data_IF_883827840227
#
_entry.id   IF_883827840227
#
_cell.length_a   1.000
_cell.length_b   1.000
_cell.length_c   1.000
_cell.angle_alpha   90.00
_cell.angle_beta   90.00
_cell.angle_gamma   90.00
#
_symmetry.space_group_name_H-M   'P 1'
#
loop_
_entity.id
_entity.type
_entity.pdbx_description
1 polymer ?
#
# COMPACT_ATOMS: atom_id res chain seq x y z
N UNK A 1 -21.84 61.71 -3.54
CA UNK A 1 -22.60 59.74 -4.35
C UNK A 1 -21.83 59.58 -5.43
N UNK A 2 -20.96 61.06 -5.92
CA UNK A 2 -20.54 61.28 -6.93
C UNK A 2 -19.35 60.52 -7.95
N UNK A 3 -18.19 60.79 -6.67
CA UNK A 3 -16.75 60.15 -6.74
C UNK A 3 -16.33 58.62 -6.50
N UNK A 4 -17.26 57.64 -6.33
CA UNK A 4 -17.54 56.43 -6.19
C UNK A 4 -18.06 55.70 -7.56
N UNK A 5 -18.36 56.44 -8.68
CA UNK A 5 -19.16 56.29 -9.73
C UNK A 5 -17.78 56.30 -11.08
N UNK A 6 -16.84 57.33 -10.47
CA UNK A 6 -16.14 57.28 -11.33
C UNK A 6 -14.31 56.24 -11.42
N UNK A 7 -14.61 55.48 -10.45
CA UNK A 7 -13.77 54.14 -9.73
C UNK A 7 -13.46 53.30 -11.16
N UNK A 8 -15.21 52.91 -11.10
CA UNK A 8 -15.83 51.64 -11.92
C UNK A 8 -16.33 52.26 -13.61
N UNK A 9 -15.86 50.88 -14.33
CA UNK A 9 -15.88 51.36 -15.85
C UNK A 9 -16.87 50.06 -16.27
N UNK A 10 -18.31 50.02 -16.13
CA UNK A 10 -18.96 49.06 -16.67
C UNK A 10 -18.53 48.28 -17.78
N UNK A 11 -18.41 47.28 -18.30
CA UNK A 11 -18.17 46.16 -19.60
C UNK A 11 -19.27 45.69 -20.49
N UNK A 12 -19.28 45.26 -21.18
CA UNK A 12 -20.15 44.60 -22.10
C UNK A 12 -20.53 43.06 -21.70
N UNK A 13 -19.15 42.39 -20.81
CA UNK A 13 -20.09 41.65 -19.72
C UNK A 13 -21.23 41.62 -18.80
N UNK A 14 -22.17 41.06 -18.13
CA UNK A 14 -23.18 41.01 -17.04
C UNK A 14 -22.33 41.05 -15.97
N UNK A 15 -22.51 42.26 -15.08
CA UNK A 15 -21.13 41.52 -13.63
C UNK A 15 -20.09 41.52 -13.94
N UNK A 16 -19.10 42.29 -14.81
CA UNK A 16 -17.79 42.67 -15.38
C UNK A 16 -17.54 44.00 -15.03
N UNK A 17 -16.77 43.86 -14.21
CA UNK A 17 -15.96 45.90 -14.10
C UNK A 17 -14.93 45.98 -14.22
N UNK A 18 -14.38 46.85 -14.64
CA UNK A 18 -13.07 47.67 -14.60
C UNK A 18 -12.44 48.38 -13.52
N UNK A 19 -11.68 48.30 -13.21
CA UNK A 19 -10.84 49.56 -12.14
C UNK A 19 -10.39 50.29 -12.98
N UNK A 20 -10.62 51.53 -13.61
CA UNK A 20 -9.85 52.47 -14.02
C UNK A 20 -8.32 52.67 -13.04
N UNK A 21 -8.03 52.69 -11.90
CA UNK A 21 -6.64 53.01 -11.20
C UNK A 21 -5.82 51.92 -11.42
N UNK A 22 -6.56 50.73 -11.54
CA UNK A 22 -5.52 49.21 -11.67
C UNK A 22 -5.39 48.97 -13.23
N UNK A 23 -6.73 48.65 -13.88
CA UNK A 23 -6.94 48.29 -15.21
C UNK A 23 -7.24 46.99 -15.16
N UNK A 24 -7.68 46.36 -13.93
CA UNK A 24 -7.72 44.99 -13.70
C UNK A 24 -9.57 44.72 -13.10
N UNK A 25 -9.48 44.09 -13.83
CA UNK A 25 -11.36 43.60 -13.89
C UNK A 25 -12.37 42.99 -12.42
N UNK A 26 -12.87 43.18 -12.24
CA UNK A 26 -13.41 42.30 -11.08
C UNK A 26 -15.06 41.66 -11.68
N UNK A 27 -15.55 41.01 -10.68
CA UNK A 27 -16.54 39.97 -10.80
C UNK A 27 -17.23 40.80 -9.65
N UNK A 28 -18.66 40.74 -10.14
CA UNK A 28 -19.56 41.57 -8.86
C UNK A 28 -20.72 40.35 -8.58
N UNK A 29 -21.16 39.83 -7.32
CA UNK A 29 -21.69 38.85 -7.36
C UNK A 29 -22.21 38.60 -6.12
N UNK A 30 -23.65 38.40 -5.98
CA UNK A 30 -24.82 38.65 -5.25
C UNK A 30 -24.91 37.13 -4.41
N UNK A 31 -24.29 37.41 -3.42
CA UNK A 31 -24.18 36.01 -1.81
C UNK A 31 -24.95 36.17 -1.00
N UNK A 32 -25.88 35.49 -0.91
CA UNK A 32 -27.03 35.60 0.47
C UNK A 32 -27.49 36.88 0.87
N UNK A 33 -27.83 37.62 -0.63
CA UNK A 33 -28.23 39.04 -0.57
C UNK A 33 -27.62 40.12 -0.27
N UNK A 34 -26.52 40.06 -0.38
CA UNK A 34 -25.12 41.02 -0.03
C UNK A 34 -24.20 40.66 -1.75
N UNK A 35 -24.20 42.01 -1.76
CA UNK A 35 -23.27 42.25 -2.96
C UNK A 35 -21.47 41.65 -2.63
N UNK A 36 -20.77 40.97 -3.30
CA UNK A 36 -19.68 40.74 -3.23
C UNK A 36 -18.61 40.91 -4.11
N UNK A 37 -17.50 41.36 -4.28
CA UNK A 37 -16.65 42.06 -5.13
C UNK A 37 -15.69 41.17 -5.24
N UNK A 38 -15.51 40.24 -6.40
CA UNK A 38 -13.80 39.67 -6.87
C UNK A 38 -12.94 40.28 -7.58
N UNK A 39 -11.77 40.16 -7.46
CA UNK A 39 -10.70 40.97 -7.80
C UNK A 39 -10.33 39.30 -8.94
N UNK A 40 -10.54 39.80 -10.53
CA UNK A 40 -10.36 38.57 -11.33
C UNK A 40 -8.27 38.21 -11.83
N UNK A 41 -7.94 39.14 -10.77
CA UNK A 41 -5.98 39.06 -11.22
C UNK A 41 -5.90 39.17 -12.48
N UNK A 42 -6.52 39.68 -13.29
CA UNK A 42 -5.70 40.24 -15.05
C UNK A 42 -6.60 41.26 -15.53
N UNK A 43 -6.28 41.93 -15.96
CA UNK A 43 -6.58 43.39 -17.02
C UNK A 43 -6.74 43.09 -18.42
N UNK A 44 -6.76 41.16 -19.34
CA UNK A 44 -7.21 41.21 -20.45
C UNK A 44 -8.38 40.65 -20.57
N UNK A 45 -9.32 41.36 -20.76
CA UNK A 45 -10.62 41.02 -21.04
C UNK A 45 -11.34 39.86 -21.18
N UNK A 46 -10.60 38.88 -22.11
CA UNK A 46 -11.12 37.65 -22.49
C UNK A 46 -10.71 36.88 -21.62
N UNK A 47 -9.77 37.06 -20.52
CA UNK A 47 -9.09 35.71 -19.53
C UNK A 47 -10.09 36.28 -18.53
N UNK A 48 -10.48 37.88 -17.93
CA UNK A 48 -11.60 37.92 -17.17
C UNK A 48 -12.74 37.12 -17.18
N UNK A 49 -13.58 37.71 -18.69
CA UNK A 49 -14.39 36.76 -19.11
C UNK A 49 -14.46 35.10 -18.81
N UNK A 50 -13.37 34.55 -19.23
CA UNK A 50 -13.09 32.80 -18.39
C UNK A 50 -13.22 33.17 -17.30
N UNK A 51 -12.75 33.31 -16.36
CA UNK A 51 -12.52 33.60 -14.62
C UNK A 51 -14.01 33.82 -14.28
N UNK A 52 -14.53 34.59 -14.95
CA UNK A 52 -16.00 35.54 -14.40
C UNK A 52 -16.98 34.28 -14.31
N UNK A 53 -16.86 33.58 -15.69
CA UNK A 53 -17.78 32.14 -15.88
C UNK A 53 -17.24 31.04 -15.18
N UNK A 54 -16.17 30.43 -14.62
CA UNK A 54 -15.60 29.70 -13.69
C UNK A 54 -16.12 30.31 -12.71
N UNK A 55 -15.98 31.09 -11.48
CA UNK A 55 -16.59 31.94 -10.42
C UNK A 55 -17.87 31.90 -10.43
N UNK A 56 -18.74 32.29 -11.21
CA UNK A 56 -20.20 32.11 -11.76
C UNK A 56 -20.33 30.67 -11.45
N UNK A 57 -19.82 29.53 -11.79
CA UNK A 57 -20.35 27.86 -11.88
C UNK A 57 -19.75 28.03 -10.84
N UNK A 58 -19.08 28.40 -10.16
CA UNK A 58 -18.30 27.54 -8.55
C UNK A 58 -19.63 28.31 -7.48
N UNK A 59 -19.92 29.50 -7.82
CA UNK A 59 -21.17 30.31 -6.87
C UNK A 59 -22.38 29.21 -6.64
N UNK A 60 -23.19 29.06 -8.82
CA UNK A 60 -24.28 28.53 -8.70
C UNK A 60 -23.90 26.40 -8.44
N UNK A 61 -23.00 26.28 -8.02
CA UNK A 61 -22.93 24.72 -7.46
C UNK A 61 -22.66 24.64 -6.12
N UNK A 62 -22.00 26.19 -5.48
CA UNK A 62 -22.36 26.23 -4.05
C UNK A 62 -23.98 26.71 -3.56
N UNK A 63 -25.00 27.00 -4.65
CA UNK A 63 -26.36 27.33 -4.28
C UNK A 63 -27.20 26.12 -4.43
N UNK A 64 -26.48 25.37 -5.23
CA UNK A 64 -27.40 24.11 -5.26
C UNK A 64 -26.86 23.20 -3.92
N UNK A 65 -25.45 23.18 -4.35
CA UNK A 65 -25.27 22.44 -2.55
C UNK A 65 -26.67 22.81 -1.66
N UNK A 66 -26.54 24.30 -1.32
CA UNK A 66 -27.20 24.53 -0.09
C UNK A 66 -29.04 23.90 -0.69
N UNK A 67 -29.34 24.15 -1.94
CA UNK A 67 -30.75 23.44 -2.26
C UNK A 67 -30.88 22.10 -1.92
N UNK A 68 -29.69 21.30 -2.13
CA UNK A 68 -29.88 19.87 -1.93
C UNK A 68 -29.52 19.58 -0.42
N UNK A 69 -29.20 20.53 0.29
CA UNK A 69 -28.92 20.56 2.25
C UNK A 69 -30.45 20.16 2.64
N UNK A 70 -31.18 21.16 1.99
CA UNK A 70 -32.37 21.59 2.43
C UNK A 70 -33.69 20.65 1.66
N UNK A 71 -33.17 19.24 0.66
CA UNK A 71 -34.28 18.57 0.45
C UNK A 71 -34.05 17.34 0.71
N UNK A 72 -32.79 17.01 2.19
CA UNK A 72 -32.70 15.60 2.11
C UNK A 72 -31.39 15.10 1.49
N UNK A 73 -30.43 15.84 2.26
CA UNK A 73 -29.11 14.49 1.80
C UNK A 73 -28.94 13.59 1.88
N UNK A 74 -28.21 12.93 1.44
CA UNK A 74 -27.97 11.85 1.23
C UNK A 74 -26.92 11.60 2.43
N UNK A 75 -26.70 10.13 3.37
CA UNK A 75 -25.97 10.06 4.28
C UNK A 75 -24.12 9.68 3.50
N UNK A 76 -23.31 10.10 4.60
CA UNK A 76 -22.25 9.32 4.01
C UNK A 76 -22.07 7.79 3.93
N UNK A 77 -22.97 7.23 4.43
CA UNK A 77 -23.31 5.87 4.14
C UNK A 77 -23.91 5.51 2.84
N UNK A 78 -24.29 6.46 2.36
CA UNK A 78 -25.06 6.10 0.95
C UNK A 78 -23.79 6.35 0.12
N UNK A 79 -23.14 6.87 0.04
CA UNK A 79 -21.67 7.15 -0.80
C UNK A 79 -20.56 6.10 -0.38
N UNK A 80 -21.11 5.97 0.97
CA UNK A 80 -19.68 4.70 1.03
C UNK A 80 -20.50 3.32 0.15
N UNK A 81 -21.65 2.63 0.08
CA UNK A 81 -22.76 2.02 -0.55
C UNK A 81 -22.11 2.20 -2.13
N UNK A 82 -22.31 3.16 -2.53
CA UNK A 82 -21.96 3.72 -4.18
C UNK A 82 -20.75 3.35 -4.34
N UNK A 83 -19.56 3.68 -3.36
CA UNK A 83 -18.66 3.48 -3.52
C UNK A 83 -17.95 2.33 -3.55
N UNK A 84 -18.10 1.17 -2.41
CA UNK A 84 -17.88 -0.25 -2.14
C UNK A 84 -18.83 -0.87 -3.96
N UNK A 85 -20.00 -0.26 -4.31
CA UNK A 85 -20.32 -0.57 -5.24
C UNK A 85 -19.50 -0.72 -6.66
N UNK A 86 -19.26 0.67 -6.64
CA UNK A 86 -18.04 0.97 -7.80
C UNK A 86 -16.86 0.34 -7.83
N UNK A 87 -16.52 -0.40 -6.31
CA UNK A 87 -15.25 -1.15 -6.81
C UNK A 87 -15.81 -2.58 -6.86
N UNK A 88 -16.59 -2.77 -7.03
CA UNK A 88 -17.11 -4.43 -7.58
C UNK A 88 -17.51 -4.25 -8.97
N UNK A 89 -18.07 -3.24 -9.37
CA UNK A 89 -18.13 -3.13 -10.99
C UNK A 89 -16.52 -3.51 -11.11
N UNK A 90 -15.32 -2.71 -10.85
CA UNK A 90 -14.03 -2.89 -11.65
C UNK A 90 -13.52 -3.94 -11.92
N UNK A 91 -12.94 -4.28 -13.14
CA UNK A 91 -12.48 -5.26 -13.67
C UNK A 91 -11.26 -5.45 -13.67
N UNK A 92 -10.41 -4.31 -13.86
CA UNK A 92 -9.23 -4.23 -13.69
C UNK A 92 -8.53 -4.60 -12.57
N UNK A 93 -9.21 -4.66 -11.54
CA UNK A 93 -8.38 -4.86 -10.14
C UNK A 93 -8.79 -6.42 -9.09
N UNK A 94 -7.76 -6.55 -8.92
CA UNK A 94 -7.86 -8.12 -8.58
C UNK A 94 -8.42 -7.98 -7.19
N UNK A 95 -9.53 -9.59 -6.81
CA UNK A 95 -10.39 -9.74 -5.62
C UNK A 95 -9.52 -9.17 -4.16
N UNK A 96 -8.98 -9.21 -4.49
CA UNK A 96 -7.76 -9.11 -3.08
C UNK A 96 -7.89 -7.79 -2.99
N UNK A 97 -7.72 -6.94 -3.91
CA UNK A 97 -7.69 -5.46 -3.84
C UNK A 97 -9.20 -4.82 -3.82
N UNK A 98 -9.85 -5.56 -4.25
CA UNK A 98 -11.35 -5.20 -4.30
C UNK A 98 -12.10 -5.61 -2.50
N UNK A 99 -11.31 -6.75 -1.98
CA UNK A 99 -11.56 -6.60 -0.57
C UNK A 99 -10.88 -5.91 0.66
N UNK A 100 -9.51 -5.66 -0.05
CA UNK A 100 -9.16 -4.31 1.20
C UNK A 100 -9.22 -3.21 0.90
N UNK A 101 -10.07 -2.38 -0.09
CA UNK A 101 -10.50 -1.08 -0.41
C UNK A 101 -12.12 -1.35 0.35
N UNK A 102 -12.91 -2.35 0.41
CA UNK A 102 -14.44 -2.21 1.54
C UNK A 102 -13.83 -2.37 2.83
N UNK A 103 -12.87 -3.14 3.14
CA UNK A 103 -12.46 -3.51 4.78
C UNK A 103 -11.82 -1.88 5.11
N UNK A 104 -11.20 -1.07 4.13
CA UNK A 104 -10.62 0.43 4.59
C UNK A 104 -12.23 1.14 4.72
N UNK A 105 -13.55 1.24 4.18
CA UNK A 105 -14.55 1.76 4.30
C UNK A 105 -15.19 1.50 5.59
N UNK A 106 -15.26 -0.32 5.87
CA UNK A 106 -15.29 -0.22 6.99
C UNK A 106 -14.65 0.12 8.11
N UNK A 107 -13.49 0.17 8.33
CA UNK A 107 -12.74 0.57 9.26
C UNK A 107 -12.80 2.04 9.66
N UNK A 108 -13.27 3.04 8.51
CA UNK A 108 -13.42 4.29 8.55
C UNK A 108 -15.14 4.42 9.62
N UNK A 109 -15.83 3.57 8.58
CA UNK A 109 -17.40 3.33 9.28
C UNK A 109 -17.07 2.72 10.97
N UNK A 110 -16.60 1.93 11.69
CA UNK A 110 -15.91 1.16 13.08
C UNK A 110 -15.32 2.66 13.68
N UNK A 111 -14.51 3.21 13.01
CA UNK A 111 -13.58 4.03 14.17
C UNK A 111 -14.08 5.27 13.81
N UNK A 112 -14.81 5.51 13.40
CA UNK A 112 -15.76 7.26 13.68
C UNK A 112 -16.96 7.21 13.58
N UNK A 113 -17.45 7.14 14.97
CA UNK A 113 -18.62 6.96 15.63
C UNK A 113 -20.18 8.05 14.64
N UNK A 114 -20.68 7.33 14.47
CA UNK A 114 -21.53 8.20 13.45
C UNK A 114 -21.11 8.72 12.22
N UNK A 115 -20.14 8.16 11.49
CA UNK A 115 -19.76 8.73 10.16
C UNK A 115 -20.46 8.79 9.03
N UNK A 116 -21.31 7.23 9.11
CA UNK A 116 -22.18 7.13 8.22
C UNK A 116 -23.91 7.70 8.20
N UNK A 117 -23.82 8.06 9.13
CA UNK A 117 -25.27 9.19 9.13
C UNK A 117 -25.02 10.87 8.94
N UNK A 118 -23.67 11.05 9.09
CA UNK A 118 -23.01 12.66 8.74
C UNK A 118 -23.71 12.51 7.55
N UNK A 119 -24.08 14.02 6.84
CA UNK A 119 -24.25 14.89 5.99
C UNK A 119 -22.79 14.61 5.01
N UNK A 120 -22.42 15.37 3.77
CA UNK A 120 -20.96 15.05 3.44
C UNK A 120 -20.67 15.65 3.45
N UNK A 121 -21.04 17.46 3.61
CA UNK A 121 -20.81 18.79 4.37
C UNK A 121 -20.47 18.85 5.62
N UNK A 122 -21.08 17.99 6.45
CA UNK A 122 -19.85 17.58 7.47
C UNK A 122 -18.76 17.23 7.53
N UNK A 123 -18.22 16.76 6.76
CA UNK A 123 -16.55 15.49 6.82
C UNK A 123 -16.09 16.51 6.23
N UNK A 124 -15.66 17.76 7.14
CA UNK A 124 -14.27 18.61 6.61
C UNK A 124 -13.15 18.28 7.39
N UNK A 125 -12.22 18.48 6.80
CA UNK A 125 -11.09 18.78 6.82
C UNK A 125 -10.72 18.53 8.10
N UNK A 126 -10.76 19.57 9.04
CA UNK A 126 -10.87 19.35 10.47
C UNK A 126 -11.18 18.13 11.08
N UNK A 127 -12.19 18.02 10.58
CA UNK A 127 -12.87 16.64 11.40
C UNK A 127 -12.21 15.15 10.84
N UNK A 128 -12.18 15.62 10.11
CA UNK A 128 -10.95 14.35 9.28
C UNK A 128 -9.26 14.42 9.78
N UNK A 129 -9.06 15.25 10.17
CA UNK A 129 -7.71 15.56 11.03
C UNK A 129 -7.93 14.77 12.10
N UNK A 130 -8.95 15.10 13.21
CA UNK A 130 -9.40 14.94 14.33
C UNK A 130 -9.33 13.11 14.71
N UNK A 131 -10.89 12.70 13.64
CA UNK A 131 -9.86 11.27 13.51
C UNK A 131 -9.15 10.52 13.41
N UNK A 132 -8.11 11.18 12.36
CA UNK A 132 -6.69 10.69 12.07
C UNK A 132 -6.18 10.14 13.30
N UNK A 133 -6.00 11.79 14.46
CA UNK A 133 -5.45 11.70 15.15
C UNK A 133 -5.77 10.82 16.47
N UNK A 134 -7.35 10.52 16.75
CA UNK A 134 -7.36 9.32 17.06
C UNK A 134 -7.42 8.06 16.85
N UNK A 135 -7.72 7.88 15.44
CA UNK A 135 -7.39 6.80 15.04
C UNK A 135 -5.49 5.93 15.11
N UNK A 136 -5.09 7.01 15.02
CA UNK A 136 -3.53 6.64 15.27
C UNK A 136 -3.17 6.36 16.40
N UNK A 137 -4.00 7.25 17.50
CA UNK A 137 -3.97 7.14 19.25
C UNK A 137 -4.21 5.90 19.81
N UNK A 138 -5.42 5.35 19.21
CA UNK A 138 -6.54 4.34 19.60
C UNK A 138 -6.80 3.00 18.90
N UNK A 139 -6.10 3.33 17.67
CA UNK A 139 -6.20 2.32 17.03
C UNK A 139 -7.91 1.54 16.46
N UNK A 140 -8.08 0.39 15.72
CA UNK A 140 -9.26 -0.10 14.99
C UNK A 140 -9.95 -0.56 16.37
N UNK A 141 -9.25 -0.64 17.73
CA UNK A 141 -10.19 -1.83 18.35
C UNK A 141 -10.37 -3.26 18.16
N UNK A 142 -9.34 -3.45 16.72
CA UNK A 142 -9.87 -4.49 16.14
C UNK A 142 -8.73 -5.93 16.94
N UNK A 143 -8.63 -6.29 17.62
CA UNK A 143 -8.34 -7.94 18.47
C UNK A 143 -8.62 -8.98 17.39
N UNK A 144 -8.29 -9.44 16.75
CA UNK A 144 -8.95 -11.11 16.14
C UNK A 144 -9.07 -12.01 17.08
N UNK A 145 -10.59 -12.49 17.54
CA UNK A 145 -10.94 -13.22 18.23
C UNK A 145 -9.35 -14.53 18.67
N UNK A 146 -8.84 -14.34 19.93
CA UNK A 146 -8.00 -15.17 19.84
C UNK A 146 -6.86 -14.95 19.67
N UNK A 147 -6.21 -13.70 18.74
CA UNK A 147 -4.72 -13.11 19.22
C UNK A 147 -4.40 -12.63 20.20
N UNK A 148 -3.42 -13.34 20.98
CA UNK A 148 -2.93 -12.58 22.09
C UNK A 148 -2.09 -11.76 21.61
N UNK A 149 -1.97 -10.12 22.05
CA UNK A 149 -1.58 -9.18 21.93
C UNK A 149 0.08 -9.46 21.87
N UNK A 150 0.50 -9.43 20.87
CA UNK A 150 2.29 -9.69 20.39
C UNK A 150 2.72 -8.93 20.46
N UNK A 151 2.20 -7.27 20.83
CA UNK A 151 3.17 -6.09 21.03
C UNK A 151 2.67 -5.44 22.16
N UNK A 152 2.38 -5.30 22.78
CA UNK A 152 2.10 -4.13 24.26
C UNK A 152 2.03 -2.66 24.23
N UNK A 153 3.09 -2.11 22.75
CA UNK A 153 3.44 -1.09 22.43
C UNK A 153 2.32 0.09 21.80
N UNK A 154 1.64 -0.45 20.70
CA UNK A 154 0.77 0.02 19.78
C UNK A 154 -0.48 -0.28 19.63
N UNK A 155 -1.49 0.38 20.63
CA UNK A 155 -2.71 0.33 20.80
C UNK A 155 -3.35 1.00 19.02
N UNK A 156 -2.27 2.04 18.66
CA UNK A 156 -2.82 3.00 17.36
C UNK A 156 -2.72 2.19 15.83
N UNK A 157 -3.11 2.57 14.90
CA UNK A 157 -3.39 2.02 13.89
C UNK A 157 -2.12 2.50 12.99
N UNK A 158 -1.50 1.91 12.13
CA UNK A 158 -0.11 2.37 11.30
C UNK A 158 -0.54 3.49 10.21
N UNK A 159 0.38 4.57 10.57
CA UNK A 159 0.12 5.35 9.06
C UNK A 159 -0.21 5.13 7.68
N UNK A 160 0.53 3.95 7.85
CA UNK A 160 -0.19 3.52 5.92
C UNK A 160 -1.77 3.00 5.95
N UNK A 161 -2.68 2.41 6.91
CA UNK A 161 -3.82 2.28 7.18
C UNK A 161 -4.19 3.26 7.31
N UNK A 162 -4.49 4.45 7.86
CA UNK A 162 -4.97 5.76 8.20
C UNK A 162 -4.69 6.38 6.79
N UNK A 163 -3.91 6.63 5.90
CA UNK A 163 -3.74 7.31 5.41
C UNK A 163 -4.04 6.40 3.70
N UNK A 164 -4.58 4.95 3.94
CA UNK A 164 -5.31 4.57 3.05
C UNK A 164 -6.82 4.46 3.02
N UNK A 165 -7.24 4.36 4.48
CA UNK A 165 -8.65 5.48 4.78
C UNK A 165 -8.99 6.67 4.37
N UNK A 166 -8.48 7.82 4.79
CA UNK A 166 -7.99 8.77 3.96
C UNK A 166 -8.57 9.22 2.42
N UNK A 167 -7.57 8.24 1.81
CA UNK A 167 -7.82 8.29 0.28
C UNK A 167 -9.21 7.57 0.03
N UNK A 168 -9.90 6.64 1.21
CA UNK A 168 -11.11 5.94 0.49
C UNK A 168 -12.51 6.94 1.13
N UNK A 169 -12.10 8.09 2.10
CA UNK A 169 -12.94 9.16 2.51
C UNK A 169 -13.01 10.13 1.76
N UNK A 170 -11.64 10.18 0.96
CA UNK A 170 -11.64 11.67 -0.51
C UNK A 170 -12.64 11.07 -1.84
N UNK A 171 -12.21 9.78 -1.69
CA UNK A 171 -13.03 9.25 -2.91
C UNK A 171 -14.66 8.88 -2.59
N UNK A 172 -15.44 9.03 -1.46
CA UNK A 172 -16.42 9.18 -1.33
C UNK A 172 -16.70 10.15 -1.28
N UNK A 173 -16.35 11.31 -1.25
CA UNK A 173 -16.33 12.65 -1.21
C UNK A 173 -16.47 13.38 -2.52
N UNK A 174 -15.29 12.91 -3.38
CA UNK A 174 -15.25 13.14 -4.53
C UNK A 174 -16.91 12.52 -5.09
N UNK A 175 -17.71 11.54 -5.20
CA UNK A 175 -18.73 10.90 -5.50
C UNK A 175 -20.23 12.18 -5.01
N UNK A 176 -19.84 12.38 -3.73
CA UNK A 176 -20.68 13.87 -3.75
C UNK A 176 -20.84 14.91 -4.01
N UNK A 177 -19.44 15.33 -4.84
CA UNK A 177 -19.23 16.76 -5.61
C UNK A 177 -19.85 16.19 -6.66
N UNK A 178 -19.53 14.67 -7.41
CA UNK A 178 -20.04 14.05 -8.62
C UNK A 178 -21.77 14.64 -8.69
N UNK A 179 -22.29 14.40 -7.63
CA UNK A 179 -23.55 13.90 -7.51
C UNK A 179 -24.11 15.48 -7.26
N UNK A 180 -23.45 16.68 -6.88
CA UNK A 180 -24.24 18.06 -7.12
C UNK A 180 -24.19 18.35 -5.32
N UNK A 181 -23.78 17.26 -4.25
CA UNK A 181 -24.30 17.34 -3.05
C UNK A 181 -23.20 18.41 -2.13
N UNK A 182 -21.49 18.38 -2.72
CA UNK A 182 -20.63 19.57 -2.24
C UNK A 182 -20.33 19.82 -3.52
N UNK A 183 -20.13 21.23 -3.17
CA UNK A 183 -19.52 22.11 -4.25
C UNK A 183 -17.91 22.13 -4.75
N UNK A 184 -17.19 21.42 -3.82
CA UNK A 184 -15.81 20.79 -4.00
C UNK A 184 -15.59 19.72 -3.10
N UNK A 185 -14.49 19.01 -2.90
CA UNK A 185 -13.73 18.00 -1.90
C UNK A 185 -13.25 18.60 -0.88
N UNK A 186 -13.89 18.98 0.64
CA UNK A 186 -12.77 19.48 1.19
C UNK A 186 -11.33 18.76 1.64
N UNK A 187 -10.83 17.97 1.05
CA UNK A 187 -9.76 17.19 1.37
C UNK A 187 -8.98 17.23 -0.14
N UNK A 188 -9.09 18.39 -0.33
CA UNK A 188 -8.18 19.12 -1.58
C UNK A 188 -8.00 20.45 -1.14
N UNK A 189 -6.82 20.74 -1.06
CA UNK A 189 -4.87 20.21 -1.67
C UNK A 189 -4.58 19.45 -0.44
N UNK A 190 -3.82 17.80 -1.15
CA UNK A 190 -3.94 17.30 -0.36
C UNK A 190 -2.77 17.53 0.45
N UNK A 191 -2.37 16.53 1.64
CA UNK A 191 -1.82 17.26 2.54
C UNK A 191 -2.12 16.70 4.38
N UNK A 192 -3.09 16.07 4.45
CA UNK A 192 -3.44 16.02 5.72
C UNK A 192 -3.19 14.55 6.22
N UNK A 193 -1.94 13.37 5.20
CA UNK A 193 -1.63 12.11 5.49
C UNK A 193 -0.55 12.03 6.40
N UNK A 194 -0.33 11.19 7.18
CA UNK A 194 0.80 11.08 7.89
C UNK A 194 2.13 10.72 6.99
N UNK A 195 2.86 11.04 7.75
CA UNK A 195 4.72 10.97 7.01
C UNK A 195 4.63 8.96 7.00
N UNK A 196 5.01 8.46 6.73
CA UNK A 196 4.94 7.20 6.73
C UNK A 196 6.53 6.78 6.33
N UNK A 197 7.06 6.29 7.88
CA UNK A 197 8.52 6.17 7.88
C UNK A 197 8.50 4.30 7.71
N UNK A 198 9.42 4.40 6.99
CA UNK A 198 9.85 2.72 6.19
C UNK A 198 10.27 2.02 7.41
N UNK A 199 9.65 0.89 7.39
CA UNK A 199 10.83 -0.48 8.53
C UNK A 199 11.71 -0.57 8.54
N UNK A 200 12.50 -0.42 9.14
CA UNK A 200 14.04 -0.51 8.80
C UNK A 200 14.19 -1.88 9.00
N UNK A 201 14.66 -2.85 8.18
CA UNK A 201 14.51 -4.32 8.30
C UNK A 201 15.87 -4.70 9.21
N UNK A 202 15.60 -5.63 10.09
CA UNK A 202 16.44 -5.89 11.36
C UNK A 202 16.76 -7.15 11.36
N UNK A 203 17.35 -7.53 9.84
CA UNK A 203 17.65 -9.08 9.59
C UNK A 203 18.66 -9.36 10.39
N UNK A 204 18.70 -11.12 11.40
CA UNK A 204 19.66 -11.73 12.31
C UNK A 204 20.51 -11.75 11.08
N UNK A 205 22.21 -11.90 11.47
CA UNK A 205 23.14 -12.82 10.95
C UNK A 205 22.56 -14.60 10.38
N UNK A 206 23.66 -14.71 9.35
CA UNK A 206 22.90 -16.16 8.69
C UNK A 206 22.94 -17.42 9.82
N UNK A 207 23.98 -17.10 10.96
CA UNK A 207 23.88 -18.56 12.19
C UNK A 207 22.79 -18.35 12.70
N UNK A 208 21.91 -17.24 13.24
CA UNK A 208 20.63 -16.86 14.16
C UNK A 208 19.57 -17.20 12.82
N UNK A 209 19.74 -17.21 11.17
CA UNK A 209 18.96 -17.48 11.09
C UNK A 209 18.63 -19.20 10.95
N UNK A 210 19.65 -20.00 10.69
CA UNK A 210 19.76 -21.38 10.85
C UNK A 210 19.33 -21.98 11.98
N UNK A 211 19.37 -21.12 13.34
CA UNK A 211 19.00 -21.63 15.19
C UNK A 211 17.53 -21.06 14.93
N UNK A 212 17.06 -20.04 14.03
CA UNK A 212 15.66 -20.00 14.09
C UNK A 212 14.75 -21.14 12.87
N UNK A 213 15.35 -21.45 11.85
CA UNK A 213 14.95 -22.50 11.59
C UNK A 213 14.88 -23.96 12.36
N UNK A 214 15.87 -24.22 12.69
CA UNK A 214 16.02 -25.60 13.75
C UNK A 214 15.00 -25.60 14.62
N UNK A 215 14.95 -24.17 15.20
CA UNK A 215 13.80 -23.69 16.26
C UNK A 215 12.45 -24.07 15.97
N UNK A 216 12.43 -23.88 14.44
CA UNK A 216 11.08 -24.06 13.86
C UNK A 216 10.44 -25.88 13.93
N UNK A 217 11.84 -26.47 13.29
CA UNK A 217 11.77 -27.57 13.14
C UNK A 217 11.33 -28.47 14.22
N UNK A 218 12.34 -28.38 15.44
CA UNK A 218 12.45 -28.73 17.01
C UNK A 218 10.88 -28.84 17.42
N UNK A 219 9.48 -27.40 16.92
CA UNK A 219 8.75 -27.49 17.78
C UNK A 219 7.78 -28.27 18.02
N UNK A 220 7.93 -29.60 17.31
CA UNK A 220 7.28 -31.21 17.75
C UNK A 220 5.64 -31.12 16.99
N UNK A 221 5.38 -30.00 16.21
CA UNK A 221 3.72 -30.04 15.52
C UNK A 221 3.83 -30.81 14.33
N UNK A 222 3.22 -31.41 13.53
CA UNK A 222 3.23 -32.38 12.86
C UNK A 222 3.33 -31.74 11.25
N UNK A 223 3.44 -30.28 10.82
CA UNK A 223 4.04 -29.64 9.98
C UNK A 223 5.43 -29.17 10.46
N UNK A 224 5.86 -28.81 12.11
CA UNK A 224 7.41 -28.39 11.89
C UNK A 224 8.21 -28.38 10.79
N UNK A 225 8.77 -29.31 10.51
CA UNK A 225 9.63 -29.73 8.96
C UNK A 225 9.34 -28.86 8.16
N UNK A 226 8.44 -28.90 7.79
CA UNK A 226 7.76 -28.33 6.48
C UNK A 226 7.82 -26.90 6.24
N UNK A 227 7.24 -26.56 7.59
CA UNK A 227 7.14 -24.49 8.18
C UNK A 227 8.83 -24.41 7.88
N UNK A 228 9.60 -24.93 8.50
CA UNK A 228 11.26 -25.07 8.37
C UNK A 228 11.64 -24.83 7.40
N UNK A 229 11.18 -25.74 6.04
CA UNK A 229 11.85 -26.05 5.06
C UNK A 229 11.04 -24.45 4.47
N UNK A 230 10.04 -24.29 4.43
CA UNK A 230 9.18 -23.21 3.93
C UNK A 230 10.09 -21.67 4.13
N UNK A 231 10.43 -21.41 5.10
CA UNK A 231 11.14 -20.62 5.90
C UNK A 231 12.51 -20.38 5.13
N UNK A 232 13.63 -21.83 4.82
CA UNK A 232 14.58 -21.84 4.48
C UNK A 232 14.38 -21.65 2.48
N UNK A 233 13.50 -22.21 2.31
CA UNK A 233 13.28 -21.70 0.34
C UNK A 233 13.41 -20.67 0.81
N UNK A 234 12.37 -19.46 1.08
CA UNK A 234 12.13 -17.83 1.28
C UNK A 234 13.59 -17.36 1.33
N UNK A 235 14.55 -17.80 2.60
CA UNK A 235 15.46 -17.60 2.22
C UNK A 235 16.76 -17.51 1.69
N UNK A 236 16.52 -18.91 0.81
CA UNK A 236 17.41 -19.34 0.04
C UNK A 236 17.28 -19.02 -1.31
N UNK A 237 15.59 -18.43 -1.51
CA UNK A 237 15.44 -18.03 -2.79
C UNK A 237 14.82 -16.55 -3.14
N UNK A 238 14.83 -15.79 -2.36
CA UNK A 238 14.58 -14.49 -2.16
C UNK A 238 13.08 -14.89 -2.85
N UNK A 239 12.27 -15.83 -2.29
CA UNK A 239 10.46 -15.27 -3.16
C UNK A 239 9.89 -14.71 -2.55
N UNK A 240 8.75 -14.33 -2.96
CA UNK A 240 7.68 -13.63 -2.35
C UNK A 240 6.77 -14.73 -1.31
N UNK A 241 6.15 -14.52 -0.40
CA UNK A 241 5.37 -15.44 0.27
C UNK A 241 4.17 -16.25 -1.23
N UNK A 242 3.60 -15.53 -1.79
CA UNK A 242 2.87 -15.88 -3.20
C UNK A 242 3.37 -16.46 -4.01
N UNK A 243 4.55 -16.11 -4.50
CA UNK A 243 5.71 -17.03 -5.41
C UNK A 243 5.93 -18.95 -4.60
N UNK A 244 6.14 -18.63 -3.46
CA UNK A 244 6.87 -19.56 -2.82
C UNK A 244 5.54 -20.91 -3.26
N UNK A 245 4.15 -20.21 -2.30
CA UNK A 245 3.02 -20.84 -3.14
C UNK A 245 2.54 -21.81 -3.74
N UNK A 246 3.51 -21.03 -5.02
CA UNK A 246 2.84 -21.54 -6.39
C UNK A 246 3.93 -22.64 -6.89
N UNK A 247 5.03 -22.33 -5.81
CA UNK A 247 6.02 -23.40 -7.13
C UNK A 247 5.72 -24.60 -7.08
N UNK A 248 6.47 -25.06 -8.34
CA UNK A 248 5.96 -26.78 -8.54
C UNK A 248 7.70 -27.42 -8.99
N UNK A 249 7.82 -28.95 -8.88
CA UNK A 249 9.01 -29.48 -9.43
C UNK A 249 9.25 -28.79 -10.60
N UNK A 250 8.44 -28.52 -11.62
CA UNK A 250 8.08 -28.15 -12.85
C UNK A 250 9.04 -26.99 -13.34
N UNK A 251 9.22 -26.47 -12.25
CA UNK A 251 9.45 -25.09 -11.84
C UNK A 251 11.21 -25.02 -11.41
N UNK A 252 12.18 -26.26 -10.96
CA UNK A 252 13.08 -26.98 -10.64
C UNK A 252 13.37 -26.97 -11.72
N UNK A 253 14.38 -27.10 -11.90
CA UNK A 253 15.62 -27.41 -13.15
C UNK A 253 17.43 -27.56 -12.07
N UNK A 254 17.22 -28.53 -11.49
CA UNK A 254 18.80 -29.30 -11.49
C UNK A 254 19.69 -29.13 -12.41
N UNK A 255 19.17 -29.06 -13.54
CA UNK A 255 20.74 -29.82 -14.55
C UNK A 255 21.00 -28.16 -14.67
N UNK A 256 20.24 -27.33 -14.96
CA UNK A 256 20.63 -25.70 -15.49
C UNK A 256 20.76 -25.33 -14.02
N UNK A 257 20.50 -25.42 -12.80
CA UNK A 257 20.81 -25.04 -11.59
C UNK A 257 19.77 -24.20 -11.49
N UNK A 258 18.47 -24.03 -12.02
CA UNK A 258 17.56 -22.61 -11.81
C UNK A 258 16.42 -22.93 -11.01
N UNK A 259 16.01 -21.69 -10.70
CA UNK A 259 14.11 -21.99 -10.12
C UNK A 259 13.45 -20.96 -10.93
N UNK A 260 12.73 -21.18 -11.67
CA UNK A 260 11.95 -20.62 -12.21
C UNK A 260 10.85 -19.75 -11.41
N UNK A 261 10.38 -18.57 -11.26
CA UNK A 261 9.52 -18.36 -10.67
C UNK A 261 8.36 -17.31 -11.46
N UNK A 262 7.16 -17.65 -11.42
CA UNK A 262 6.36 -17.16 -11.90
C UNK A 262 5.49 -16.12 -10.96
N UNK A 263 5.68 -15.20 -11.83
CA UNK A 263 4.46 -13.62 -11.41
C UNK A 263 3.52 -13.70 -11.81
N UNK A 264 2.43 -13.01 -10.67
CA UNK A 264 1.41 -12.72 -10.86
C UNK A 264 0.60 -10.90 -11.30
N UNK A 265 1.91 -10.53 -11.01
CA UNK A 265 1.41 -8.98 -10.76
C UNK A 265 2.47 -8.10 -12.36
N UNK A 266 3.84 -8.21 -12.56
CA UNK A 266 4.19 -7.74 -13.50
C UNK A 266 5.01 -8.87 -14.55
N UNK A 267 5.39 -8.60 -15.54
CA UNK A 267 6.28 -9.29 -16.59
C UNK A 267 7.68 -9.39 -15.89
N UNK A 268 8.16 -8.55 -15.57
CA UNK A 268 9.61 -8.56 -14.52
C UNK A 268 9.26 -9.62 -13.53
N UNK A 269 8.27 -10.22 -13.25
CA UNK A 269 7.74 -11.19 -12.00
C UNK A 269 8.25 -12.45 -12.74
N UNK A 270 8.06 -12.38 -13.73
CA UNK A 270 9.01 -14.44 -14.08
C UNK A 270 10.23 -14.13 -14.69
N UNK A 271 10.37 -14.53 -13.85
CA UNK A 271 12.42 -14.75 -13.81
C UNK A 271 12.81 -16.05 -13.22
N UNK A 272 13.84 -16.16 -13.75
CA UNK A 272 14.95 -17.14 -13.30
C UNK A 272 15.93 -16.78 -12.34
N UNK A 273 15.87 -17.42 -10.79
CA UNK A 273 16.59 -16.82 -9.99
C UNK A 273 17.96 -18.42 -9.70
N UNK A 274 18.97 -18.43 -10.05
CA UNK A 274 20.12 -19.34 -9.63
C UNK A 274 20.03 -20.31 -8.27
N UNK A 275 19.62 -21.81 -8.39
CA UNK A 275 20.33 -22.25 -7.10
C UNK A 275 21.28 -22.22 -6.83
N UNK A 276 21.36 -20.87 -5.28
CA UNK A 276 22.60 -21.58 -4.49
C UNK A 276 22.41 -22.68 -3.64
N UNK A 277 23.88 -22.92 -3.31
CA UNK A 277 23.86 -24.25 -2.29
C UNK A 277 23.06 -24.55 -1.24
N UNK A 278 22.75 -24.35 -0.44
CA UNK A 278 21.50 -24.17 0.21
C UNK A 278 20.12 -24.30 -0.02
N UNK A 279 20.09 -23.89 -1.37
CA UNK A 279 18.59 -23.91 -2.28
C UNK A 279 19.07 -25.46 -2.48
N UNK A 280 19.74 -25.61 -3.64
CA UNK A 280 19.76 -27.03 -3.97
C UNK A 280 19.54 -27.93 -3.33
N UNK A 281 21.01 -28.58 -2.16
CA UNK A 281 20.42 -29.08 -1.33
C UNK A 281 19.36 -29.05 -0.54
N UNK A 282 18.53 -28.01 -0.44
CA UNK A 282 17.26 -27.79 0.37
C UNK A 282 16.23 -28.80 -0.77
N UNK A 283 15.70 -28.12 -1.57
CA UNK A 283 15.60 -28.67 -2.93
C UNK A 283 15.79 -30.27 -3.17
N UNK A 284 16.63 -30.77 -3.06
CA UNK A 284 17.21 -32.08 -3.67
C UNK A 284 16.71 -33.25 -2.33
N UNK A 285 16.98 -32.16 -1.26
CA UNK A 285 16.43 -33.40 0.04
C UNK A 285 14.68 -33.58 -0.03
N UNK A 286 13.99 -32.58 -0.95
CA UNK A 286 12.53 -32.26 -0.99
C UNK A 286 12.33 -33.61 -1.55
N UNK A 287 13.02 -33.19 -2.91
CA UNK A 287 12.81 -34.45 -4.17
C UNK A 287 13.20 -35.61 -3.42
N UNK A 288 14.04 -36.21 -3.00
CA UNK A 288 13.85 -37.68 -2.57
C UNK A 288 12.92 -38.05 -1.65
N UNK A 289 12.68 -36.94 -0.58
CA UNK A 289 11.82 -37.35 -0.07
C UNK A 289 10.54 -37.95 -0.63
N UNK A 290 10.14 -37.13 -1.67
CA UNK A 290 8.49 -37.15 -2.53
C UNK A 290 8.83 -38.54 -3.61
N UNK A 291 10.21 -38.46 -4.28
CA UNK A 291 10.37 -39.80 -4.74
C UNK A 291 10.14 -40.99 -4.00
N UNK A 292 10.41 -41.00 -2.53
CA UNK A 292 10.34 -42.39 -1.82
C UNK A 292 8.61 -42.35 -1.52
N UNK A 293 8.06 -41.44 -1.41
CA UNK A 293 6.61 -41.65 -0.81
C UNK A 293 5.47 -41.92 -2.33
N UNK A 294 6.39 -41.55 -3.51
CA UNK A 294 5.95 -42.42 -4.57
C UNK A 294 6.33 -43.77 -5.42
N UNK A 295 7.42 -44.08 -4.61
CA UNK A 295 7.75 -45.19 -4.81
C UNK A 295 7.02 -46.24 -3.99
N UNK A 296 6.62 -45.50 -2.84
CA UNK A 296 5.79 -46.69 -1.81
C UNK A 296 4.63 -47.03 -2.07
N UNK A 297 3.92 -45.80 -3.03
CA UNK A 297 2.45 -46.19 -3.15
C UNK A 297 2.60 -47.49 -4.25
N UNK A 298 1.38 -48.31 -4.16
CA UNK A 298 1.55 -50.07 -3.94
C UNK A 298 1.92 -50.47 -5.45
N UNK A 299 1.60 -49.11 -6.46
CA UNK A 299 0.88 -50.00 -8.17
C UNK A 299 2.07 -49.45 -8.80
N UNK A 300 3.38 -49.19 -8.45
CA UNK A 300 4.54 -49.64 -9.15
C UNK A 300 4.91 -48.21 -10.45
N UNK A 301 3.99 -48.09 -10.71
CA UNK A 301 4.11 -46.82 -11.58
C UNK A 301 3.84 -45.04 -11.35
N UNK A 302 3.94 -44.69 -10.06
CA UNK A 302 3.54 -43.65 -10.25
C UNK A 302 4.74 -42.74 -9.65
N UNK A 303 5.39 -42.25 -11.21
CA UNK A 303 6.42 -41.52 -11.26
C UNK A 303 5.66 -40.02 -10.11
N UNK A 304 6.64 -39.23 -9.84
CA UNK A 304 6.18 -38.42 -8.93
C UNK A 304 5.86 -37.09 -9.50
N UNK A 305 4.56 -36.77 -9.58
CA UNK A 305 3.68 -35.82 -10.09
C UNK A 305 4.86 -34.16 -10.50
N UNK A 306 5.22 -33.95 -12.05
CA UNK A 306 6.05 -32.56 -11.40
C UNK A 306 5.18 -31.61 -11.76
N UNK A 307 4.20 -31.48 -11.72
CA UNK A 307 2.77 -30.31 -11.21
C UNK A 307 2.67 -30.62 -9.91
N UNK A 308 3.45 -31.03 -8.93
CA UNK A 308 3.08 -31.40 -7.49
C UNK A 308 4.06 -29.94 -6.75
N UNK A 309 3.53 -29.64 -5.69
CA UNK A 309 3.52 -28.51 -5.24
C UNK A 309 5.39 -29.02 -4.45
N UNK A 310 6.12 -27.89 -4.37
CA UNK A 310 7.43 -28.55 -3.85
C UNK A 310 7.28 -28.47 -2.64
N UNK A 311 6.49 -27.55 -1.91
CA UNK A 311 6.60 -26.64 -0.13
C UNK A 311 5.35 -27.96 0.30
N UNK A 312 5.72 -28.33 1.49
CA UNK A 312 4.03 -29.24 2.36
C UNK A 312 3.19 -28.38 2.98
N UNK A 313 3.62 -26.80 3.23
CA UNK A 313 2.91 -25.96 3.63
C UNK A 313 2.51 -24.78 2.68
N UNK A 314 1.85 -23.53 3.02
CA UNK A 314 1.75 -22.38 2.08
C UNK A 314 2.38 -21.01 3.13
N UNK A 315 2.07 -21.48 4.12
CA UNK A 315 2.73 -20.46 5.04
C UNK A 315 3.78 -21.12 6.69
N UNK A 316 4.63 -19.76 7.44
CA UNK A 316 4.90 -20.26 8.74
C UNK A 316 4.49 -19.14 9.40
N UNK A 317 3.49 -19.03 8.90
CA UNK A 317 3.11 -17.19 9.91
C UNK A 317 2.65 -17.17 11.41
N UNK A 318 2.45 -18.84 11.89
CA UNK A 318 2.71 -18.86 13.24
C UNK A 318 4.15 -19.48 14.07
N UNK A 319 4.63 -19.99 13.18
CA UNK A 319 5.75 -20.99 13.23
C UNK A 319 6.92 -20.18 13.50
N UNK A 320 7.60 -18.99 12.45
CA UNK A 320 8.21 -18.27 12.28
C UNK A 320 8.55 -17.15 13.92
N UNK A 321 7.32 -16.64 14.25
CA UNK A 321 7.19 -15.44 15.32
C UNK A 321 7.52 -16.66 16.71
N UNK A 322 7.07 -17.31 16.44
CA UNK A 322 7.08 -18.38 17.87
C UNK A 322 8.27 -18.52 18.20
N UNK A 323 9.51 -19.12 17.25
CA UNK A 323 11.06 -19.94 16.35
C UNK A 323 11.34 -18.32 17.62
N UNK A 324 11.12 -17.39 16.67
CA UNK A 324 12.02 -15.74 17.61
C UNK A 324 11.73 -15.30 18.65
N UNK A 325 10.60 -15.65 19.08
CA UNK A 325 10.59 -15.33 20.66
C UNK A 325 10.91 -15.93 21.86
N UNK A 326 11.12 -17.23 21.31
CA UNK A 326 11.63 -18.54 22.14
C UNK A 326 13.15 -18.30 21.92
N UNK A 327 14.05 -17.90 20.82
CA UNK A 327 15.07 -17.27 20.79
C UNK A 327 15.59 -15.57 21.45
N UNK A 328 14.71 -15.03 21.86
CA UNK A 328 14.90 -14.00 22.21
C UNK A 328 15.20 -12.71 21.04
N UNK A 329 14.87 -13.05 19.78
CA UNK A 329 14.99 -12.16 18.74
C UNK A 329 13.58 -11.60 18.11
N UNK A 330 14.47 -10.66 17.49
CA UNK A 330 13.11 -9.56 17.09
C UNK A 330 12.03 -10.37 16.23
N UNK A 331 10.71 -10.01 16.17
CA UNK A 331 9.72 -10.83 15.29
C UNK A 331 9.95 -10.59 13.94
N UNK A 332 10.58 -12.29 12.79
CA UNK A 332 10.26 -11.74 11.22
C UNK A 332 9.13 -12.33 10.79
N UNK A 333 9.00 -12.10 9.81
CA UNK A 333 8.01 -11.75 8.47
C UNK A 333 8.58 -13.05 7.72
N UNK A 334 7.87 -13.62 6.57
CA UNK A 334 7.99 -13.94 5.49
C UNK A 334 8.91 -13.08 4.79
N UNK A 335 8.97 -11.57 4.76
CA UNK A 335 9.28 -10.73 4.10
C UNK A 335 10.94 -10.74 4.64
N UNK A 336 10.68 -10.81 5.72
CA UNK A 336 12.14 -10.17 6.36
C UNK A 336 13.02 -11.24 5.51
N UNK A 337 12.70 -12.45 5.89
CA UNK A 337 13.62 -13.81 4.79
C UNK A 337 14.09 -13.80 3.86
N UNK A 338 13.35 -12.59 2.72
CA UNK A 338 13.40 -12.35 1.29
C UNK A 338 14.64 -11.52 1.59
N UNK A 339 14.31 -10.80 2.43
CA UNK A 339 14.91 -9.69 2.65
C UNK A 339 16.80 -10.17 3.39
N UNK A 340 16.55 -10.77 3.97
CA UNK A 340 17.85 -12.08 4.00
C UNK A 340 18.54 -12.06 3.21
N UNK A 341 17.78 -13.06 1.98
CA UNK A 341 18.15 -13.15 0.92
C UNK A 341 19.19 -12.53 -0.02
N UNK A 342 18.54 -11.00 0.67
CA UNK A 342 19.16 -10.07 -0.91
C UNK A 342 20.23 -9.51 0.06
N UNK A 343 20.40 -9.26 1.35
CA UNK A 343 21.71 -8.95 2.19
C UNK A 343 22.84 -9.94 1.84
N UNK A 344 22.17 -10.84 1.88
CA UNK A 344 23.79 -12.00 2.15
C UNK A 344 23.92 -12.68 0.77
N UNK A 345 23.23 -11.92 -0.79
CA UNK A 345 24.05 -11.80 -2.11
C UNK A 345 24.47 -10.35 -2.08
N UNK A 346 24.43 -9.67 -1.50
CA UNK A 346 25.16 -8.39 -1.66
C UNK A 346 26.45 -8.41 -1.23
N UNK A 347 26.49 -9.04 -0.15
CA UNK A 347 27.56 -9.35 1.52
C UNK A 347 28.28 -10.20 0.35
N UNK A 348 27.72 -11.12 -0.19
CA UNK A 348 28.72 -11.93 -1.16
C UNK A 348 29.38 -11.28 -2.31
N UNK A 349 29.18 -10.34 -2.62
CA UNK A 349 29.60 -9.46 -3.43
C UNK A 349 28.49 -9.14 -4.65
N UNK A 350 27.58 -10.31 -4.73
CA UNK A 350 26.88 -9.91 -6.23
C UNK A 350 26.36 -8.40 -6.26
N UNK A 351 26.35 -7.73 -7.39
CA UNK A 351 26.07 -6.67 -7.81
C UNK A 351 24.28 -6.10 -7.86
N UNK A 352 23.92 -4.98 -6.89
CA UNK A 352 22.37 -4.59 -7.17
C UNK A 352 21.82 -4.98 -8.34
N UNK A 353 22.03 -4.81 -9.40
CA UNK A 353 20.91 -5.44 -10.76
C UNK A 353 21.28 -6.45 -10.58
N UNK A 354 22.01 -7.45 -10.51
CA UNK A 354 21.42 -8.72 -10.84
C UNK A 354 20.88 -9.27 -9.61
N UNK A 355 20.75 -8.57 -8.14
CA UNK A 355 20.19 -9.02 -7.22
C UNK A 355 18.73 -8.48 -7.48
N UNK A 356 18.37 -7.69 -7.92
CA UNK A 356 17.43 -7.02 -8.38
C UNK A 356 16.33 -7.81 -9.33
N UNK A 357 17.07 -8.35 -10.48
CA UNK A 357 16.54 -9.27 -11.18
C UNK A 357 16.05 -10.57 -10.73
N UNK A 358 17.28 -11.53 -9.58
CA UNK A 358 16.39 -12.43 -9.11
C UNK A 358 15.41 -12.00 -8.13
N UNK A 359 15.36 -10.76 -7.30
CA UNK A 359 13.97 -10.74 -6.64
C UNK A 359 12.70 -10.05 -7.40
N UNK A 360 12.86 -9.81 -8.60
CA UNK A 360 11.90 -9.43 -9.55
C UNK A 360 11.62 -7.87 -9.56
N UNK A 361 12.48 -7.37 -8.87
CA UNK A 361 12.20 -5.85 -9.03
C UNK A 361 12.11 -4.96 -10.40
N UNK A 362 11.34 -4.31 -10.68
CA UNK A 362 11.32 -3.46 -11.74
C UNK A 362 11.91 -2.15 -11.95
N UNK A 363 12.60 -1.78 -11.40
CA UNK A 363 12.85 -0.48 -10.38
C UNK A 363 14.68 -0.58 -11.03
N UNK A 364 14.81 -1.49 -11.47
CA UNK A 364 16.53 -1.72 -11.65
C UNK A 364 17.57 -1.60 -10.55
N UNK A 365 16.49 -1.55 -9.04
CA UNK A 365 17.46 -2.08 -8.13
C UNK A 365 17.46 -0.58 -7.22
N UNK A 366 16.45 0.09 -7.67
CA UNK A 366 16.50 1.46 -7.16
C UNK A 366 16.08 1.27 -5.52
N UNK A 367 15.18 0.51 -5.33
CA UNK A 367 14.57 0.20 -4.18
C UNK A 367 15.27 -0.75 -3.30
N UNK A 368 15.95 -1.98 -3.59
CA UNK A 368 17.25 -2.36 -2.93
C UNK A 368 18.10 -1.43 -2.34
N UNK A 369 18.89 -0.18 -3.36
CA UNK A 369 19.67 0.73 -2.94
C UNK A 369 19.49 1.63 -1.69
N UNK A 370 17.89 1.57 -1.67
CA UNK A 370 17.51 2.57 -0.41
C UNK A 370 17.04 1.93 0.48
N UNK A 371 16.90 0.40 0.84
CA UNK A 371 16.37 -0.39 1.65
C UNK A 371 18.06 -0.92 2.56
N UNK A 372 19.04 -1.39 1.17
CA UNK A 372 20.34 -2.36 1.57
C UNK A 372 21.57 -0.86 1.55
N UNK A 373 21.19 0.27 1.50
CA UNK A 373 22.45 1.37 1.63
C UNK A 373 23.01 1.36 2.88
N UNK A 374 22.49 0.84 3.73
CA UNK A 374 22.95 0.68 5.26
C UNK A 374 23.47 -0.75 5.43
N UNK A 375 25.10 -1.25 4.31
CA UNK A 375 25.13 -2.33 4.84
C UNK A 375 26.10 -2.67 5.98
N UNK A 376 26.28 -3.49 6.70
CA UNK A 376 26.94 -4.00 7.77
C UNK A 376 28.23 -3.23 7.54
N UNK A 377 28.77 -2.79 9.09
CA UNK A 377 30.25 -2.37 8.97
C UNK A 377 31.42 -3.35 8.57
N UNK A 378 31.26 -4.74 8.75
CA UNK A 378 31.80 -5.50 8.47
C UNK A 378 32.41 -5.51 6.95
N UNK A 379 31.13 -5.72 5.87
CA UNK A 379 31.23 -5.91 4.78
C UNK A 379 31.66 -4.65 4.25
N UNK A 380 31.66 -3.67 4.89
CA UNK A 380 32.16 -2.03 4.52
C UNK A 380 33.72 -1.87 3.94
N UNK A 381 34.29 -2.74 5.36
CA UNK A 381 35.59 -3.31 5.90
C UNK A 381 35.85 -4.21 4.96
N UNK A 382 35.11 -5.16 4.76
CA UNK A 382 35.84 -6.25 3.12
C UNK A 382 36.14 -5.58 1.80
N UNK A 383 35.15 -4.91 1.77
CA UNK A 383 35.35 -4.13 0.65
C UNK A 383 36.26 -3.14 0.51
N UNK A 384 36.29 -2.57 1.16
CA UNK A 384 37.42 -1.39 1.26
C UNK A 384 38.79 -1.96 0.48
N UNK A 385 38.79 -3.11 1.40
CA UNK A 385 40.89 -4.06 1.32
C UNK A 385 40.53 -4.97 -0.03
N UNK A 386 39.03 -4.45 -1.01
CA UNK A 386 39.92 -5.28 -2.20
C UNK A 386 39.93 -3.56 -3.08
N UNK A 387 40.02 -2.94 -2.79
CA UNK A 387 40.56 -1.29 -3.54
C UNK A 387 42.07 -1.48 -3.30
N UNK A 388 42.12 -1.70 -4.75
CA UNK A 388 44.02 -1.25 -4.95
C UNK A 388 44.10 0.05 -6.05
N UNK A 389 45.00 0.89 -5.71
CA UNK A 389 45.35 1.75 -6.94
C UNK A 389 46.78 1.22 -7.16
#
# INVERSE_FOLDING_TARGET
>A
MSEKRQMWETTREPNLLRNHASGRYYGRFTVTGKQKWLNLNTDVWTVAKLRLADERAKIERARQTVANVSSGEAAVGDLATIYKQRIEDRVDIKPKTKRRLREEVDAIIKTWPGFASLPPSRVTRQAVIEWRNGMSREGTGHMSPGAKAISPKNNGSSASLINKCIDAIRRMLDIAVERGQLGGNPLYPRGIKLKNTPRKPNLPESAKLTEIFAEIERGGGRMSRDAADFCRFLAYTGCRLSEAQGVTWADVDFNRGILRVRGSKTEAANREVPLIPPARALLERLDASRQKVANAAVDGAAHADPRGKVLGVGEAGKSLPRACQKLGVELLTHHDLRDAFATAAIEAGVDIPTVAAWLGHADGGALLMRVYAHHRRAHSVTQAAKVKF
#
